data_IF_888247655326
#
_entry.id   IF_888247655326
#
_cell.length_a   1.000
_cell.length_b   1.000
_cell.length_c   1.000
_cell.angle_alpha   90.00
_cell.angle_beta   90.00
_cell.angle_gamma   90.00
#
_symmetry.space_group_name_H-M   'P 1'
#
loop_
_entity.id
_entity.type
_entity.pdbx_description
1 polymer ?
#
# COMPACT_ATOMS: atom_id res chain seq x y z
N UNK A 1 -6.52 4.59 -34.26
CA UNK A 1 -7.50 4.03 -33.44
C UNK A 1 -7.40 3.77 -32.12
N UNK A 2 -9.13 4.65 -32.00
CA UNK A 2 -9.25 5.10 -30.41
C UNK A 2 -9.69 3.41 -29.57
N UNK A 3 -8.59 2.50 -28.76
CA UNK A 3 -9.89 1.67 -28.34
C UNK A 3 -10.26 2.23 -26.72
N UNK A 4 -11.34 2.81 -26.95
CA UNK A 4 -12.51 3.31 -25.78
C UNK A 4 -12.52 1.75 -24.10
N UNK A 5 -11.97 2.02 -23.66
CA UNK A 5 -11.97 1.27 -22.39
C UNK A 5 -13.11 1.33 -21.38
N UNK A 6 -14.32 0.51 -21.79
CA UNK A 6 -15.09 0.82 -20.82
C UNK A 6 -14.66 0.09 -19.63
N UNK A 7 -15.22 0.90 -18.89
CA UNK A 7 -15.12 -0.09 -17.36
C UNK A 7 -16.26 -1.04 -17.63
N UNK A 8 -15.87 -1.55 -17.34
CA UNK A 8 -16.27 -3.59 -17.04
C UNK A 8 -16.85 -3.15 -15.60
N UNK A 9 -17.91 -2.90 -15.21
CA UNK A 9 -19.24 -2.69 -14.32
C UNK A 9 -19.42 -4.13 -13.69
N UNK A 10 -18.48 -4.96 -13.06
CA UNK A 10 -19.02 -6.36 -12.37
C UNK A 10 -20.55 -6.25 -11.91
N UNK A 11 -21.33 -7.14 -12.22
CA UNK A 11 -22.73 -7.64 -11.76
C UNK A 11 -22.64 -8.52 -10.77
N UNK A 12 -22.46 -8.18 -9.49
CA UNK A 12 -22.77 -9.35 -8.37
C UNK A 12 -24.35 -9.52 -8.32
N UNK A 13 -24.53 -10.69 -8.92
CA UNK A 13 -25.76 -11.14 -8.58
C UNK A 13 -25.76 -12.39 -7.50
N UNK A 14 -26.16 -11.69 -6.54
CA UNK A 14 -26.15 -12.96 -4.94
C UNK A 14 -26.94 -14.18 -5.11
N UNK A 15 -26.45 -15.43 -5.02
CA UNK A 15 -27.42 -16.27 -4.16
C UNK A 15 -26.59 -17.14 -3.22
N UNK A 16 -26.86 -16.66 -1.48
CA UNK A 16 -26.51 -17.20 -0.68
C UNK A 16 -27.76 -17.05 0.45
N UNK A 17 -28.83 -18.44 0.52
CA UNK A 17 -29.54 -18.19 1.02
C UNK A 17 -29.62 -18.63 2.66
N UNK A 18 -29.67 -16.93 3.46
CA UNK A 18 -29.69 -17.21 4.67
C UNK A 18 -30.91 -17.45 5.67
N UNK A 19 -31.23 -18.42 6.24
CA UNK A 19 -32.45 -18.42 6.94
C UNK A 19 -32.22 -17.41 8.07
N UNK A 20 -33.39 -17.13 7.81
CA UNK A 20 -34.21 -16.09 9.06
C UNK A 20 -34.17 -16.20 10.71
N UNK A 21 -33.39 -15.26 11.36
CA UNK A 21 -33.85 -15.38 12.72
C UNK A 21 -34.15 -13.99 12.95
N UNK A 22 -35.78 -13.74 13.33
CA UNK A 22 -35.76 -12.53 13.83
C UNK A 22 -35.19 -12.10 15.29
N UNK A 23 -34.03 -11.50 15.30
CA UNK A 23 -33.25 -10.94 16.52
C UNK A 23 -33.83 -9.26 16.47
N UNK A 24 -34.54 -8.49 17.67
CA UNK A 24 -35.49 -7.45 17.68
C UNK A 24 -34.19 -6.36 17.54
N UNK A 25 -34.99 -5.27 16.44
CA UNK A 25 -34.40 -4.23 16.32
C UNK A 25 -34.11 -2.95 17.96
N UNK A 26 -32.98 -3.41 18.31
CA UNK A 26 -32.65 -2.22 19.23
C UNK A 26 -31.36 -1.26 18.72
N UNK A 27 -32.57 -0.10 18.35
CA UNK A 27 -31.89 0.62 17.51
C UNK A 27 -30.93 1.97 18.78
N UNK A 28 -29.82 1.20 18.74
CA UNK A 28 -28.57 2.47 19.51
C UNK A 28 -28.32 3.02 18.16
N UNK A 29 -28.81 4.18 18.65
CA UNK A 29 -28.38 5.44 17.81
C UNK A 29 -26.89 5.12 18.06
N UNK A 30 -26.03 4.52 17.27
CA UNK A 30 -24.64 4.85 17.02
C UNK A 30 -24.37 6.32 16.37
N UNK A 31 -23.86 6.95 17.26
CA UNK A 31 -23.32 8.35 16.42
C UNK A 31 -22.49 8.00 15.64
N UNK A 32 -23.07 8.54 14.57
CA UNK A 32 -21.99 8.57 13.59
C UNK A 32 -20.64 9.57 13.95
N UNK A 33 -19.53 9.38 14.65
CA UNK A 33 -18.87 9.73 14.81
C UNK A 33 -17.91 9.87 13.30
N UNK A 34 -18.55 10.32 12.14
CA UNK A 34 -18.27 10.69 10.84
C UNK A 34 -17.22 11.83 11.61
N UNK A 35 -15.68 11.50 11.79
CA UNK A 35 -14.45 12.55 11.50
C UNK A 35 -15.06 14.06 10.77
N UNK A 36 -14.79 15.01 10.94
CA UNK A 36 -14.94 16.40 9.96
C UNK A 36 -14.26 15.87 8.67
N UNK A 37 -14.58 16.03 7.74
CA UNK A 37 -13.66 15.79 6.47
C UNK A 37 -12.41 17.08 6.71
N UNK A 38 -11.45 16.92 6.22
CA UNK A 38 -10.32 17.33 6.02
C UNK A 38 -10.32 18.82 4.98
N UNK A 39 -10.26 19.93 5.25
CA UNK A 39 -10.12 20.70 4.00
C UNK A 39 -9.44 20.31 2.98
N UNK A 40 -8.69 20.91 1.81
CA UNK A 40 -8.05 20.83 0.52
C UNK A 40 -6.35 21.85 1.70
N UNK A 41 -6.86 22.77 1.44
CA UNK A 41 -5.80 23.41 2.59
C UNK A 41 -5.46 22.79 3.41
N UNK A 42 -5.97 22.77 4.59
CA UNK A 42 -5.26 21.45 5.56
C UNK A 42 -4.13 20.58 5.45
N UNK A 43 -4.72 19.73 4.34
CA UNK A 43 -4.08 18.37 3.62
C UNK A 43 -3.17 18.54 2.69
N UNK A 44 -3.31 19.71 2.16
CA UNK A 44 -1.64 20.58 1.16
C UNK A 44 -0.81 21.27 2.44
N UNK A 45 -0.87 21.89 3.44
CA UNK A 45 -0.43 22.21 4.61
C UNK A 45 0.35 20.79 5.27
N UNK A 46 -0.32 19.66 5.52
CA UNK A 46 0.23 18.61 6.25
C UNK A 46 1.01 17.66 5.44
N UNK A 47 1.00 17.81 4.10
CA UNK A 47 2.06 17.21 2.75
C UNK A 47 3.16 18.28 2.86
N UNK A 48 2.86 19.37 2.90
CA UNK A 48 4.68 20.63 2.99
C UNK A 48 5.37 20.11 3.73
N UNK A 49 4.44 20.26 5.64
CA UNK A 49 4.95 20.23 6.21
C UNK A 49 5.90 19.38 6.32
N UNK A 50 5.31 17.97 6.15
CA UNK A 50 5.77 16.75 6.45
C UNK A 50 7.40 16.48 5.22
N UNK A 51 6.85 16.65 3.76
CA UNK A 51 8.17 16.80 3.00
C UNK A 51 8.91 18.19 3.58
N UNK A 52 8.68 18.55 3.83
CA UNK A 52 9.66 19.91 4.76
C UNK A 52 10.81 19.65 5.50
N UNK A 53 9.96 18.65 6.57
CA UNK A 53 10.84 17.89 7.68
C UNK A 53 11.56 16.39 7.13
N UNK A 54 11.23 15.79 6.17
CA UNK A 54 12.07 15.15 5.50
C UNK A 54 13.17 15.87 4.46
N UNK A 55 13.09 17.05 3.98
CA UNK A 55 13.88 18.11 3.29
C UNK A 55 14.93 18.50 4.12
N UNK A 56 14.70 18.81 5.21
CA UNK A 56 15.62 19.22 6.53
C UNK A 56 16.72 17.89 6.80
N UNK A 57 16.05 16.68 6.76
CA UNK A 57 16.68 15.87 7.21
C UNK A 57 17.80 15.03 6.23
N UNK A 58 17.38 15.44 5.03
CA UNK A 58 17.79 14.56 3.97
C UNK A 58 18.69 15.58 2.62
N UNK A 59 19.42 16.42 3.05
CA UNK A 59 19.80 17.87 2.12
C UNK A 59 20.27 17.05 0.67
N UNK A 60 20.32 15.51 0.69
CA UNK A 60 20.52 15.34 -0.71
C UNK A 60 19.15 15.46 -1.56
N UNK A 61 18.46 15.22 -1.30
CA UNK A 61 17.16 14.01 -2.10
C UNK A 61 16.02 15.72 -1.80
N UNK A 62 15.71 16.28 -2.78
CA UNK A 62 14.81 17.54 -2.81
C UNK A 62 13.61 15.98 -2.76
N UNK A 63 12.38 17.00 -2.01
CA UNK A 63 11.37 16.05 -2.24
C UNK A 63 10.11 17.02 -2.86
N UNK A 64 9.35 16.73 -3.38
CA UNK A 64 8.22 16.94 -4.19
C UNK A 64 7.09 16.49 -4.15
N UNK A 65 5.84 17.08 -3.61
CA UNK A 65 4.13 16.26 -4.36
C UNK A 65 3.98 16.97 -5.41
N UNK A 66 3.16 16.48 -6.29
CA UNK A 66 2.39 16.59 -7.54
C UNK A 66 0.77 16.24 -7.27
N UNK A 67 0.00 16.57 -7.42
CA UNK A 67 -1.50 15.84 -7.46
C UNK A 67 -1.73 14.96 -8.04
N UNK A 68 -1.55 15.29 -9.75
CA UNK A 68 -2.19 14.41 -10.74
C UNK A 68 -3.82 14.56 -10.83
N UNK A 69 -4.34 13.66 -11.65
CA UNK A 69 -5.76 14.05 -11.44
C UNK A 69 -5.82 15.39 -12.82
N UNK A 70 -6.74 16.09 -12.09
CA UNK A 70 -7.12 17.69 -13.38
C UNK A 70 -5.51 18.00 -13.94
N UNK A 71 -4.97 17.83 -13.11
CA UNK A 71 -3.43 18.81 -13.28
C UNK A 71 -2.27 17.68 -13.62
N UNK A 72 -2.79 16.56 -14.29
CA UNK A 72 -1.68 15.93 -14.23
C UNK A 72 -0.36 16.36 -15.83
N UNK A 73 -1.31 16.63 -16.60
CA UNK A 73 -0.12 17.25 -17.66
C UNK A 73 0.36 18.70 -17.18
N UNK A 74 0.21 19.92 -16.21
CA UNK A 74 1.57 20.18 -15.64
C UNK A 74 2.07 19.76 -14.95
N UNK A 75 1.75 18.86 -14.28
CA UNK A 75 2.52 18.34 -12.77
C UNK A 75 3.60 17.58 -13.47
N UNK A 76 3.08 16.65 -14.56
CA UNK A 76 4.48 16.26 -15.60
C UNK A 76 5.33 16.70 -16.46
N UNK A 77 5.29 18.11 -16.81
CA UNK A 77 6.06 18.90 -17.69
C UNK A 77 6.86 19.67 -16.26
N UNK A 78 6.04 19.77 -15.12
CA UNK A 78 7.12 20.07 -14.54
C UNK A 78 7.97 19.44 -13.93
N UNK A 79 7.83 18.05 -13.48
CA UNK A 79 9.02 17.62 -13.07
C UNK A 79 10.20 16.89 -14.55
N UNK A 80 9.47 16.99 -15.28
CA UNK A 80 10.82 16.53 -16.83
C UNK A 80 11.29 18.23 -16.97
N UNK A 81 10.87 19.07 -16.53
CA UNK A 81 11.96 20.51 -16.49
C UNK A 81 12.64 20.78 -15.19
N UNK A 82 12.10 20.27 -14.67
CA UNK A 82 13.06 19.86 -13.50
C UNK A 82 14.49 19.04 -13.07
N UNK A 83 14.54 18.19 -13.87
CA UNK A 83 15.47 16.86 -13.77
C UNK A 83 16.38 16.80 -14.38
N UNK A 84 16.54 18.23 -15.36
CA UNK A 84 17.44 18.57 -15.97
C UNK A 84 18.03 17.08 -17.30
N UNK A 85 19.00 17.21 -18.17
CA UNK A 85 19.39 16.46 -19.19
C UNK A 85 20.56 15.62 -18.66
N UNK A 86 20.36 14.41 -18.93
CA UNK A 86 21.36 12.86 -18.41
C UNK A 86 20.45 13.00 -17.55
N UNK A 87 19.43 13.15 -16.70
CA UNK A 87 18.99 12.61 -15.60
C UNK A 87 19.11 10.73 -15.34
N UNK A 88 19.14 9.74 -14.73
CA UNK A 88 18.70 8.64 -14.29
C UNK A 88 17.31 8.68 -13.11
N UNK A 89 16.55 7.65 -13.62
CA UNK A 89 15.75 6.79 -12.93
C UNK A 89 16.52 5.97 -11.56
N UNK A 90 16.53 6.21 -10.29
CA UNK A 90 16.57 5.59 -9.34
C UNK A 90 15.63 4.35 -8.71
N UNK A 91 14.51 4.31 -9.70
CA UNK A 91 13.46 2.84 -8.71
C UNK A 91 13.98 1.78 -9.17
N UNK A 92 14.67 1.40 -10.14
CA UNK A 92 15.16 -0.09 -10.51
C UNK A 92 16.99 0.29 -10.72
N UNK A 93 17.34 -0.63 -9.84
CA UNK A 93 19.06 -0.97 -10.45
C UNK A 93 18.74 -1.51 -12.02
N UNK A 94 19.73 -0.75 -12.99
CA UNK A 94 20.04 -0.91 -14.25
C UNK A 94 21.14 -0.99 -14.59
N UNK A 95 22.44 -1.63 -15.68
CA UNK A 95 23.26 -1.12 -16.18
C UNK A 95 23.48 0.66 -17.25
N UNK A 96 24.59 1.07 -16.97
CA UNK A 96 24.29 2.10 -18.18
C UNK A 96 24.23 2.09 -19.29
N UNK A 97 23.74 0.88 -19.65
CA UNK A 97 23.73 1.37 -21.27
C UNK A 97 21.97 0.80 -21.61
N UNK A 98 21.41 0.53 -20.93
CA UNK A 98 19.81 0.51 -20.85
C UNK A 98 19.22 2.14 -19.81
N UNK A 99 20.19 2.82 -19.50
CA UNK A 99 19.92 3.92 -18.43
C UNK A 99 18.55 4.52 -19.50
N UNK A 100 18.79 4.89 -20.39
CA UNK A 100 18.08 5.87 -21.66
C UNK A 100 16.66 4.84 -21.63
N UNK A 101 16.37 3.66 -21.57
CA UNK A 101 15.11 3.12 -21.64
C UNK A 101 14.29 3.30 -20.41
N UNK A 102 15.28 2.86 -19.93
CA UNK A 102 14.80 2.93 -18.52
C UNK A 102 14.08 4.16 -17.61
N UNK A 103 14.21 5.44 -18.09
CA UNK A 103 14.14 6.59 -17.99
C UNK A 103 13.18 6.94 -18.24
N UNK A 104 13.15 6.43 -20.23
CA UNK A 104 11.59 6.58 -20.60
C UNK A 104 10.31 5.75 -20.02
N UNK A 105 10.79 4.69 -19.87
CA UNK A 105 9.73 3.48 -18.96
C UNK A 105 9.31 4.72 -17.72
N UNK A 106 10.16 5.14 -16.81
CA UNK A 106 9.88 5.56 -15.74
C UNK A 106 9.02 7.09 -16.11
N UNK A 107 9.46 7.95 -16.68
CA UNK A 107 8.43 9.12 -17.23
C UNK A 107 6.74 8.28 -17.69
N UNK A 108 7.25 7.19 -18.86
CA UNK A 108 5.54 7.13 -19.40
C UNK A 108 4.89 6.46 -17.67
N UNK A 109 5.43 5.20 -16.84
CA UNK A 109 4.90 5.28 -15.61
C UNK A 109 4.19 6.35 -14.72
N UNK A 110 5.37 7.35 -14.61
CA UNK A 110 4.82 8.59 -13.71
C UNK A 110 3.76 9.25 -14.11
N UNK A 111 3.69 9.40 -15.58
CA UNK A 111 2.48 9.89 -16.22
C UNK A 111 0.88 9.32 -16.23
N UNK A 112 1.34 7.73 -16.16
CA UNK A 112 0.25 6.95 -15.87
C UNK A 112 -0.22 7.28 -14.74
N UNK A 113 0.49 7.20 -13.30
CA UNK A 113 0.08 7.23 -12.42
C UNK A 113 -0.80 8.68 -11.70
N UNK A 114 0.11 9.61 -12.80
CA UNK A 114 -0.90 11.05 -12.10
C UNK A 114 -2.29 11.06 -13.04
N UNK A 115 -2.33 10.43 -14.39
CA UNK A 115 -3.49 10.49 -15.19
C UNK A 115 -4.37 9.55 -14.09
N UNK A 116 -3.80 8.29 -13.50
CA UNK A 116 -4.78 7.52 -12.88
C UNK A 116 -4.97 8.06 -10.73
N UNK A 117 -4.68 8.70 -10.85
CA UNK A 117 -4.47 9.34 -9.41
C UNK A 117 -3.57 8.31 -8.49
N UNK A 118 -2.89 7.09 -9.02
CA UNK A 118 -1.97 6.42 -8.10
C UNK A 118 -1.51 7.06 -7.53
N UNK A 119 -1.46 6.90 -6.00
CA UNK A 119 -0.28 6.80 -5.08
C UNK A 119 0.81 6.48 -5.14
N UNK A 120 1.81 7.17 -5.52
CA UNK A 120 3.33 6.38 -6.27
C UNK A 120 4.46 7.35 -5.47
N UNK A 121 5.77 6.88 -5.15
CA UNK A 121 6.69 7.61 -5.11
C UNK A 121 7.67 7.36 -6.40
N UNK A 122 8.71 8.05 -7.24
CA UNK A 122 9.54 8.36 -8.29
C UNK A 122 10.66 9.09 -8.13
N UNK A 123 11.69 8.10 -7.79
CA UNK A 123 12.78 8.62 -7.56
C UNK A 123 13.98 8.91 -8.80
N UNK A 124 14.63 10.35 -9.09
CA UNK A 124 15.92 10.51 -10.30
C UNK A 124 17.16 11.42 -9.56
N UNK A 125 17.64 10.72 -9.70
CA UNK A 125 19.51 11.84 -9.91
C UNK A 125 19.17 12.65 -11.02
N UNK A 126 19.45 13.99 -10.41
CA UNK A 126 19.66 15.13 -11.28
C UNK A 126 20.60 15.23 -12.38
N UNK A 127 20.55 15.73 -13.89
CA UNK A 127 21.05 15.59 -14.90
C UNK A 127 21.61 17.36 -15.22
N UNK A 128 22.54 17.32 -15.77
CA UNK A 128 23.29 18.81 -15.74
C UNK A 128 21.60 19.88 -16.57
N UNK A 129 22.10 21.07 -15.84
CA UNK A 129 21.11 22.29 -16.17
C UNK A 129 19.15 22.16 -15.57
N UNK A 130 19.49 20.83 -14.28
CA UNK A 130 18.37 21.23 -13.72
C UNK A 130 18.61 22.29 -12.67
N UNK A 131 17.00 22.51 -12.88
CA UNK A 131 17.13 23.67 -11.47
C UNK A 131 16.75 23.75 -10.40
N UNK A 132 17.00 21.81 -10.09
CA UNK A 132 17.00 21.76 -8.49
C UNK A 132 18.84 22.19 -8.03
N UNK A 133 18.65 22.55 -6.67
CA UNK A 133 20.02 22.27 -5.78
C UNK A 133 20.70 21.64 -5.25
N UNK A 134 19.66 20.38 -4.99
CA UNK A 134 19.90 19.12 -5.06
C UNK A 134 19.64 18.13 -5.88
N UNK A 135 21.08 17.16 -5.68
CA UNK A 135 21.41 15.93 -6.40
C UNK A 135 19.98 15.18 -6.89
N UNK A 136 19.52 14.52 -6.11
CA UNK A 136 18.26 13.86 -6.47
C UNK A 136 16.97 14.72 -6.02
N UNK A 137 16.14 13.96 -7.00
CA UNK A 137 14.90 14.47 -6.51
C UNK A 137 13.81 12.63 -6.28
N UNK A 138 12.61 13.35 -5.56
CA UNK A 138 11.55 12.33 -4.82
C UNK A 138 10.88 13.32 -5.55
N UNK A 139 9.79 12.40 -6.23
CA UNK A 139 8.49 12.69 -6.32
C UNK A 139 7.45 12.01 -6.06
N UNK A 140 6.81 12.47 -5.41
CA UNK A 140 5.71 11.75 -4.48
C UNK A 140 4.34 12.27 -5.28
N UNK A 141 3.30 11.27 -5.78
CA UNK A 141 2.63 11.32 -6.45
C UNK A 141 0.69 11.75 -5.50
N UNK A 142 0.68 12.30 -5.41
CA UNK A 142 -0.88 11.98 -4.26
C UNK A 142 -1.84 13.23 -4.85
N UNK A 143 -3.15 12.71 -4.79
CA UNK A 143 -4.24 13.22 -4.85
C UNK A 143 -5.20 13.12 -3.56
N UNK A 144 -4.75 14.24 -3.17
CA UNK A 144 -5.42 13.60 -1.25
C UNK A 144 -6.94 14.00 -0.91
N UNK A 145 -7.47 14.89 -2.43
CA UNK A 145 -9.14 15.21 -2.46
C UNK A 145 -9.53 13.68 -2.72
N UNK A 146 -9.10 12.74 -3.81
CA UNK A 146 -9.38 11.52 -4.58
C UNK A 146 -9.29 10.16 -3.36
N UNK A 147 -8.05 10.35 -2.26
CA UNK A 147 -7.35 9.77 -1.41
C UNK A 147 -7.88 9.66 -0.25
N UNK A 148 -8.12 10.86 0.69
CA UNK A 148 -8.27 10.35 1.95
C UNK A 148 -9.11 11.81 2.82
N UNK A 149 -10.47 12.14 2.05
CA UNK A 149 -10.86 13.34 2.18
C UNK A 149 -11.59 13.28 2.97
N UNK A 150 -11.91 11.89 4.26
CA UNK A 150 -12.26 11.80 5.21
C UNK A 150 -11.86 10.06 5.66
N UNK A 151 -12.31 9.35 6.66
CA UNK A 151 -12.30 8.19 7.02
C UNK A 151 -12.84 7.37 6.05
N UNK A 152 -14.48 7.48 5.49
CA UNK A 152 -15.17 6.48 4.72
C UNK A 152 -13.89 6.26 3.59
N UNK A 153 -13.55 7.67 2.76
CA UNK A 153 -12.88 7.64 1.46
C UNK A 153 -11.41 7.09 1.85
N UNK A 154 -10.66 6.84 2.91
CA UNK A 154 -9.63 6.55 3.20
C UNK A 154 -9.45 5.22 3.46
N UNK A 155 -11.01 4.83 4.18
CA UNK A 155 -11.00 3.16 4.22
C UNK A 155 -11.65 2.53 2.74
N UNK A 156 -12.14 3.19 2.45
CA UNK A 156 -12.65 2.64 0.55
C UNK A 156 -11.49 2.80 -0.36
N UNK A 157 -10.93 3.64 -0.61
CA UNK A 157 -9.74 3.55 -1.48
C UNK A 157 -9.02 2.17 -0.80
N UNK A 158 -8.25 2.19 0.39
CA UNK A 158 -7.72 1.08 0.78
C UNK A 158 -7.83 -0.19 0.62
N UNK A 159 -9.24 -0.64 0.19
CA UNK A 159 -9.41 -1.92 0.75
C UNK A 159 -10.25 -1.88 -1.17
N UNK A 160 -10.53 -0.90 -1.90
CA UNK A 160 -10.89 -0.71 -3.25
C UNK A 160 -12.14 -1.55 -3.44
N UNK A 161 -13.34 -0.69 -2.36
CA UNK A 161 -14.73 -1.36 -2.04
C UNK A 161 -15.36 -0.76 -2.96
N UNK A 162 -16.37 -0.88 -3.56
CA UNK A 162 -17.73 -0.29 -4.41
C UNK A 162 -18.33 -0.19 -3.00
N UNK A 163 -19.45 1.45 -3.27
CA UNK A 163 -20.13 1.70 -2.26
C UNK A 163 -21.36 0.83 -1.14
N UNK A 164 -21.78 0.25 -1.86
CA UNK A 164 -22.57 -0.92 -1.74
C UNK A 164 -22.04 -2.17 -0.55
N UNK A 165 -20.70 -2.41 -1.10
CA UNK A 165 -19.65 -2.91 0.57
C UNK A 165 -19.43 -1.93 1.39
N UNK A 166 -19.11 -0.68 0.95
CA UNK A 166 -18.35 0.39 1.79
C UNK A 166 -19.46 0.53 2.99
N UNK A 167 -20.78 0.91 2.52
CA UNK A 167 -21.77 1.42 3.35
C UNK A 167 -22.30 0.48 4.75
N UNK A 168 -21.82 -1.24 4.24
CA UNK A 168 -22.26 -2.19 5.21
C UNK A 168 -20.95 -2.05 6.44
N UNK A 169 -19.69 -1.70 6.08
CA UNK A 169 -18.15 -1.59 6.86
C UNK A 169 -18.63 -0.61 8.84
N UNK A 170 -18.60 -1.55 9.29
CA UNK A 170 -18.73 -0.72 10.81
C UNK A 170 -17.74 0.38 10.37
N UNK A 171 -17.90 1.65 11.13
CA UNK A 171 -17.30 2.83 11.50
C UNK A 171 -16.12 2.39 12.41
N UNK A 172 -16.00 1.64 13.11
CA UNK A 172 -15.22 1.54 14.20
C UNK A 172 -13.93 0.79 12.99
N UNK A 173 -13.81 0.27 11.99
CA UNK A 173 -13.13 -0.03 11.12
C UNK A 173 -12.39 0.85 10.12
N UNK A 174 -13.39 2.13 9.88
CA UNK A 174 -12.01 2.68 9.50
C UNK A 174 -10.93 3.28 9.53
N UNK A 175 -10.53 3.64 8.44
CA UNK A 175 -8.86 4.34 8.63
C UNK A 175 -9.27 5.75 8.91
N UNK A 176 -9.02 6.38 10.02
CA UNK A 176 -8.46 7.64 10.13
C UNK A 176 -7.68 8.52 9.22
N UNK A 177 -8.29 9.12 8.31
CA UNK A 177 -7.48 9.70 7.27
C UNK A 177 -6.29 10.39 7.32
N UNK A 178 -6.43 11.24 8.33
CA UNK A 178 -5.14 11.79 8.66
C UNK A 178 -3.89 11.27 9.42
N UNK A 179 -4.31 10.00 9.75
CA UNK A 179 -2.83 9.12 10.44
C UNK A 179 -2.67 8.26 8.93
N UNK A 180 -3.81 8.05 8.04
CA UNK A 180 -3.97 7.32 6.66
C UNK A 180 -2.86 8.15 6.16
N UNK A 181 -3.15 9.54 5.82
CA UNK A 181 -1.94 10.30 5.01
C UNK A 181 -0.35 10.32 5.25
N UNK A 182 -0.16 10.56 6.58
CA UNK A 182 0.82 9.97 7.30
C UNK A 182 1.89 9.60 7.16
N UNK A 183 0.99 7.56 6.94
CA UNK A 183 1.76 6.50 6.70
C UNK A 183 1.90 7.00 5.73
N UNK A 184 1.10 7.19 5.11
CA UNK A 184 1.26 6.94 3.06
C UNK A 184 2.52 8.09 2.93
N UNK A 185 2.28 9.22 3.09
CA UNK A 185 4.00 9.42 3.13
C UNK A 185 4.99 9.48 3.59
N UNK A 186 5.22 8.57 4.66
CA UNK A 186 6.42 7.73 5.08
C UNK A 186 6.47 6.67 4.69
N UNK A 187 5.59 6.16 3.82
CA UNK A 187 5.69 5.04 2.65
C UNK A 187 6.07 5.18 1.61
N UNK A 188 5.76 6.72 1.06
CA UNK A 188 6.14 6.91 -0.32
C UNK A 188 7.54 7.58 -0.25
N UNK A 189 7.44 8.20 0.99
CA UNK A 189 9.03 8.79 1.17
C UNK A 189 9.97 7.52 1.89
N UNK A 190 9.88 6.46 2.15
CA UNK A 190 10.46 5.21 2.03
C UNK A 190 11.25 4.96 1.14
N UNK A 191 10.17 5.07 0.15
CA UNK A 191 10.15 4.23 -1.36
C UNK A 191 12.15 4.85 -1.74
N UNK A 192 11.72 6.24 -1.56
CA UNK A 192 12.85 7.19 -2.14
C UNK A 192 14.16 6.91 -1.59
N UNK A 193 13.93 6.71 0.10
CA UNK A 193 15.03 6.92 0.45
C UNK A 193 15.96 5.43 -0.29
N UNK A 194 15.07 4.48 -0.26
CA UNK A 194 15.35 2.90 -0.38
C UNK A 194 16.31 3.03 -1.81
N UNK A 195 15.59 3.83 -3.01
CA UNK A 195 15.86 3.56 -4.05
C UNK A 195 17.34 4.63 -4.39
N UNK A 196 17.19 6.25 -3.36
CA UNK A 196 19.06 6.42 -3.15
C UNK A 196 19.74 6.39 -2.39
N UNK A 197 19.58 5.65 -1.84
CA UNK A 197 20.57 4.99 -0.09
C UNK A 197 20.83 3.48 -0.46
N UNK A 198 19.85 2.71 -1.05
CA UNK A 198 20.55 1.40 -1.11
C UNK A 198 20.32 0.66 -2.77
N UNK A 199 20.15 1.82 -4.37
CA UNK A 199 19.84 0.86 -5.30
C UNK A 199 18.34 0.60 -5.50
N UNK A 200 17.31 0.64 -4.58
CA UNK A 200 15.72 0.54 -5.18
C UNK A 200 15.97 -1.33 -5.49
N UNK A 201 14.77 -1.62 -6.35
CA UNK A 201 14.75 -2.89 -6.70
C UNK A 201 15.95 -3.27 -7.91
N UNK A 202 16.39 -4.26 -7.22
CA UNK A 202 17.44 -5.08 -7.87
C UNK A 202 16.99 -5.46 -8.89
N UNK A 203 17.95 -5.94 -10.48
CA UNK A 203 17.88 -6.40 -11.19
C UNK A 203 17.52 -7.61 -10.87
N UNK A 204 16.87 -9.12 -11.83
CA UNK A 204 16.54 -10.48 -11.39
C UNK A 204 16.43 -11.25 -12.61
N UNK A 205 16.94 -12.21 -13.24
CA UNK A 205 16.75 -13.30 -14.11
C UNK A 205 15.60 -14.41 -13.36
N UNK A 206 14.97 -14.38 -12.55
CA UNK A 206 14.10 -14.79 -12.35
C UNK A 206 12.76 -14.71 -12.57
N UNK A 207 11.89 -15.96 -12.85
CA UNK A 207 10.28 -15.38 -13.66
C UNK A 207 9.37 -14.29 -12.84
N UNK A 208 9.68 -14.33 -11.17
CA UNK A 208 8.65 -13.77 -10.25
C UNK A 208 9.52 -12.93 -9.81
N UNK A 209 10.95 -12.54 -10.46
CA UNK A 209 11.93 -11.92 -9.26
C UNK A 209 11.21 -10.38 -9.16
N UNK A 210 11.09 -9.74 -9.94
CA UNK A 210 10.23 -8.15 -10.07
C UNK A 210 8.99 -8.30 -9.09
N UNK A 211 8.08 -9.22 -9.25
CA UNK A 211 7.28 -9.17 -8.05
C UNK A 211 7.80 -9.63 -6.56
N UNK A 212 8.82 -10.40 -6.57
CA UNK A 212 9.13 -10.64 -5.30
C UNK A 212 10.02 -9.22 -4.45
N UNK A 213 10.66 -8.52 -5.62
CA UNK A 213 11.66 -7.48 -4.66
C UNK A 213 10.20 -6.30 -4.59
N UNK A 214 9.28 -6.30 -5.56
CA UNK A 214 8.23 -5.14 -5.34
C UNK A 214 7.18 -5.34 -3.75
N UNK A 215 7.50 -6.79 -3.38
CA UNK A 215 6.51 -7.11 -2.24
C UNK A 215 7.50 -7.06 -0.77
N UNK A 216 8.71 -7.81 -1.30
CA UNK A 216 9.95 -6.89 -0.25
C UNK A 216 10.10 -5.14 0.00
N UNK A 217 10.06 -4.90 -1.03
CA UNK A 217 10.16 -2.96 -0.76
C UNK A 217 8.75 -2.14 0.03
N UNK A 218 7.53 -3.09 -0.57
CA UNK A 218 6.19 -2.73 -0.42
C UNK A 218 6.17 -3.14 1.23
N UNK A 219 6.75 -4.23 1.76
CA UNK A 219 6.43 -4.37 2.93
C UNK A 219 7.59 -3.83 3.94
N UNK A 220 8.99 -3.10 3.83
CA UNK A 220 9.79 -2.70 3.89
C UNK A 220 9.46 -0.82 4.29
N UNK A 221 8.47 -0.29 3.34
CA UNK A 221 8.16 0.84 3.56
C UNK A 221 6.64 1.12 4.37
N UNK A 222 6.20 -0.19 4.55
CA UNK A 222 5.20 -0.75 5.57
C UNK A 222 5.39 -0.48 7.01
N UNK A 223 6.76 -1.05 7.23
CA UNK A 223 7.00 -1.58 8.63
C UNK A 223 8.28 0.31 8.93
N UNK A 224 8.52 0.46 7.89
CA UNK A 224 9.05 1.64 8.34
C UNK A 224 7.67 2.94 8.74
N UNK A 225 7.31 3.03 7.79
CA UNK A 225 5.77 4.06 8.10
C UNK A 225 5.10 3.76 9.33
N UNK A 226 4.50 1.89 9.91
CA UNK A 226 4.11 1.69 10.96
C UNK A 226 5.40 2.21 12.22
N UNK A 227 6.32 1.96 12.29
CA UNK A 227 6.94 2.39 13.03
C UNK A 227 7.41 4.20 13.49
N UNK A 228 7.59 4.72 12.34
CA UNK A 228 7.33 6.23 12.52
C UNK A 228 5.61 6.49 13.16
N UNK A 229 4.83 5.87 12.68
CA UNK A 229 3.43 6.16 13.57
C UNK A 229 3.69 5.89 14.81
N UNK A 230 3.92 4.60 15.38
CA UNK A 230 3.95 4.13 16.49
C UNK A 230 5.19 5.19 17.21
N UNK A 231 6.00 5.48 17.06
CA UNK A 231 6.79 6.52 17.60
C UNK A 231 6.10 7.93 17.53
N UNK A 232 5.59 8.29 16.86
CA UNK A 232 4.89 9.55 17.33
C UNK A 232 3.90 9.61 17.92
N UNK A 233 2.85 8.69 18.21
CA UNK A 233 1.50 8.15 19.13
C UNK A 233 2.30 7.64 20.11
N UNK A 234 2.89 6.74 20.19
CA UNK A 234 3.89 6.59 21.59
C UNK A 234 2.93 4.99 22.01
N UNK A 235 2.12 4.77 20.87
CA UNK A 235 0.54 3.56 21.46
C UNK A 235 0.55 3.11 20.59
N UNK A 236 0.15 1.75 19.77
CA UNK A 236 -0.67 1.37 18.98
C UNK A 236 -2.06 1.43 19.27
N UNK A 237 -2.30 2.08 17.93
CA UNK A 237 -3.33 3.14 17.57
C UNK A 237 -4.59 2.22 17.04
N UNK A 238 -5.93 2.98 17.26
CA UNK A 238 -6.99 1.83 16.16
C UNK A 238 -6.42 1.98 14.92
N UNK A 239 -5.86 2.98 14.48
CA UNK A 239 -5.51 2.76 12.90
C UNK A 239 -4.42 1.80 12.52
N UNK A 240 -3.56 2.01 13.81
CA UNK A 240 -2.65 0.60 13.23
C UNK A 240 -3.20 -0.42 13.45
N UNK A 241 -4.04 -0.78 14.21
CA UNK A 241 -4.80 -1.99 14.02
C UNK A 241 -5.26 -2.50 12.95
N UNK A 242 -6.24 -1.18 11.78
CA UNK A 242 -7.30 -1.20 11.25
C UNK A 242 -6.59 -1.22 9.61
N UNK A 243 -5.33 -1.20 9.67
CA UNK A 243 -4.32 -0.50 8.42
C UNK A 243 -3.82 -2.18 8.22
N UNK A 244 -3.53 -2.60 9.24
CA UNK A 244 -3.01 -3.85 9.82
C UNK A 244 -3.48 -4.86 8.80
N UNK A 245 -5.26 -5.00 9.46
CA UNK A 245 -6.56 -5.62 8.93
C UNK A 245 -6.64 -5.20 7.55
N UNK A 246 -6.91 -3.94 6.57
CA UNK A 246 -6.88 -4.08 5.72
C UNK A 246 -5.69 -4.35 4.72
N UNK A 247 -4.55 -4.36 4.83
CA UNK A 247 -3.37 -5.03 4.62
C UNK A 247 -3.59 -6.35 4.35
N UNK A 248 -3.95 -7.49 5.05
CA UNK A 248 -4.39 -8.38 5.24
C UNK A 248 -5.34 -8.87 4.22
N UNK A 249 -6.19 -8.11 3.96
CA UNK A 249 -7.21 -8.17 2.22
C UNK A 249 -6.42 -8.21 1.29
N UNK A 250 -5.32 -7.39 1.24
CA UNK A 250 -4.99 -7.00 -0.15
C UNK A 250 -4.48 -8.50 -1.20
N UNK A 251 -4.15 -9.54 -0.42
CA UNK A 251 -3.98 -10.84 -0.54
C UNK A 251 -5.18 -11.40 -1.74
N UNK A 252 -5.81 -11.19 -1.67
CA UNK A 252 -6.86 -11.19 -2.63
C UNK A 252 -7.63 -9.90 -4.02
N UNK A 253 -6.93 -8.93 -3.87
CA UNK A 253 -7.11 -7.65 -4.02
C UNK A 253 -5.96 -7.94 -6.22
N UNK A 254 -6.01 -7.20 -6.99
CA UNK A 254 -5.30 -7.21 -7.79
C UNK A 254 -3.71 -6.80 -7.68
N UNK A 255 -3.40 -6.30 -6.64
CA UNK A 255 -1.91 -5.78 -6.43
C UNK A 255 -2.03 -6.72 -4.81
N UNK A 256 -2.06 -7.88 -4.62
CA UNK A 256 -1.40 -9.09 -3.74
C UNK A 256 0.77 -9.09 -3.09
N UNK A 257 1.38 -8.31 -3.59
CA UNK A 257 2.15 -7.36 -3.51
C UNK A 257 2.65 -6.52 -2.31
N UNK A 258 1.28 -5.99 -2.13
CA UNK A 258 0.91 -5.46 -1.22
C UNK A 258 -0.09 -5.43 0.29
N UNK A 259 0.04 -7.04 0.00
CA UNK A 259 -0.17 -7.58 1.50
C UNK A 259 0.88 -7.66 2.44
N UNK A 260 1.43 -6.80 2.89
CA UNK A 260 2.39 -6.34 3.81
C UNK A 260 2.06 -6.50 5.29
N UNK A 261 1.02 -7.56 5.58
CA UNK A 261 0.39 -7.24 7.00
C UNK A 261 1.29 -8.31 8.05
N UNK A 262 1.97 -8.94 7.60
CA UNK A 262 3.12 -9.63 8.89
C UNK A 262 4.00 -8.88 9.19
N UNK A 263 4.53 -8.07 8.38
CA UNK A 263 5.95 -6.97 8.57
C UNK A 263 4.81 -6.06 9.05
N UNK A 264 3.76 -5.53 8.92
CA UNK A 264 3.09 -4.53 9.91
C UNK A 264 2.95 -5.12 11.42
N UNK A 265 2.51 -6.37 11.66
CA UNK A 265 2.40 -7.02 12.87
C UNK A 265 4.04 -7.60 13.81
N UNK A 266 5.26 -7.61 12.85
CA UNK A 266 6.35 -7.24 13.63
C UNK A 266 6.43 -5.66 14.13
N UNK A 267 6.10 -4.75 13.16
CA UNK A 267 6.17 -3.91 13.80
C UNK A 267 5.01 -3.30 15.24
N UNK A 268 4.01 -3.70 15.54
CA UNK A 268 3.09 -3.83 16.58
C UNK A 268 3.69 -4.34 17.84
N UNK A 269 4.46 -5.29 17.31
CA UNK A 269 5.15 -6.07 18.75
C UNK A 269 6.09 -5.68 19.72
N UNK A 270 6.70 -4.16 18.92
CA UNK A 270 7.54 -3.59 19.44
C UNK A 270 7.06 -2.42 20.34
N UNK A 271 7.83 -2.36 21.39
CA UNK A 271 7.77 -1.32 22.45
C UNK A 271 8.02 0.07 21.83
N UNK A 272 6.98 0.78 22.11
CA UNK A 272 6.80 2.36 21.53
C UNK A 272 8.13 3.21 21.72
N UNK A 273 8.30 2.89 23.24
CA UNK A 273 9.32 3.31 23.91
C UNK A 273 10.81 3.33 23.84
N UNK A 274 10.75 2.55 23.22
CA UNK A 274 12.15 1.96 22.66
C UNK A 274 12.20 2.59 21.02
N UNK A 275 11.28 2.58 20.08
CA UNK A 275 11.09 3.63 19.14
C UNK A 275 11.35 4.67 19.25
N UNK A 276 11.21 5.63 20.37
CA UNK A 276 11.81 7.29 20.70
C UNK A 276 12.78 7.24 20.56
N UNK A 277 13.73 7.17 20.82
CA UNK A 277 15.22 6.88 20.86
C UNK A 277 16.09 6.59 19.31
N UNK A 278 15.07 5.74 18.41
CA UNK A 278 16.24 5.30 16.86
C UNK A 278 16.07 6.45 16.42
N UNK A 279 17.20 6.16 15.71
CA UNK A 279 17.44 7.57 14.68
C UNK A 279 17.03 6.84 13.35
N UNK A 280 16.14 8.54 12.91
CA UNK A 280 15.52 7.75 11.26
C UNK A 280 16.41 6.46 10.55
N UNK A 281 17.64 7.11 10.06
CA UNK A 281 18.25 6.24 9.76
C UNK A 281 18.73 5.28 9.80
N UNK A 282 18.64 4.63 11.54
CA UNK A 282 18.32 3.35 11.75
C UNK A 282 17.04 3.10 11.46
N UNK A 283 16.02 3.21 11.33
CA UNK A 283 14.65 3.03 11.14
C UNK A 283 14.66 2.88 9.87
N UNK A 284 15.21 3.08 9.00
CA UNK A 284 15.01 2.96 7.67
C UNK A 284 15.87 1.98 7.21
N UNK A 285 17.28 1.88 7.77
CA UNK A 285 18.43 0.45 8.10
C UNK A 285 17.40 -0.92 8.74
N UNK A 286 16.72 -0.51 9.85
CA UNK A 286 15.48 -1.65 10.57
C UNK A 286 14.81 -1.70 9.64
N UNK A 287 13.79 -1.20 8.97
CA UNK A 287 12.62 -1.75 8.40
C UNK A 287 13.23 -2.45 6.79
N UNK A 288 14.25 -2.80 6.64
CA UNK A 288 14.62 -3.07 5.49
C UNK A 288 15.24 -4.67 6.31
N UNK A 289 15.54 -4.90 7.45
CA UNK A 289 15.99 -6.10 7.88
C UNK A 289 15.00 -6.91 8.71
N UNK A 290 13.56 -5.97 8.74
CA UNK A 290 12.80 -6.88 9.21
C UNK A 290 11.90 -7.52 8.19
N UNK A 291 11.92 -7.42 6.78
CA UNK A 291 11.81 -8.07 5.86
C UNK A 291 12.31 -9.14 5.84
N UNK A 292 13.74 -9.20 6.44
CA UNK A 292 14.14 -10.85 5.81
C UNK A 292 13.78 -11.99 7.04
N UNK A 293 13.07 -11.42 8.07
CA UNK A 293 12.32 -11.97 8.81
C UNK A 293 10.96 -12.44 7.89
N UNK A 294 10.36 -11.49 7.89
CA UNK A 294 8.85 -11.63 7.89
C UNK A 294 8.44 -11.90 6.31
N UNK A 295 9.33 -11.70 5.14
CA UNK A 295 8.85 -12.25 4.03
C UNK A 295 9.85 -13.56 3.64
N UNK A 296 9.08 -14.37 3.41
CA UNK A 296 9.64 -15.77 2.59
C UNK A 296 10.73 -15.41 1.73
N UNK A 297 11.70 -16.52 1.61
CA UNK A 297 12.58 -16.17 0.52
C UNK A 297 11.36 -16.47 -1.06
N UNK A 298 12.63 -16.35 -2.17
CA UNK A 298 11.99 -16.18 -3.34
C UNK A 298 10.78 -17.92 -3.26
N UNK A 299 11.55 -18.88 -3.06
CA UNK A 299 10.40 -19.90 -3.74
C UNK A 299 9.70 -19.69 -2.27
N UNK A 300 9.52 -19.69 -1.21
CA UNK A 300 8.30 -19.56 -0.12
C UNK A 300 7.35 -18.53 -0.91
N UNK A 301 8.24 -17.43 -1.66
CA UNK A 301 6.86 -16.61 -2.21
C UNK A 301 6.05 -16.87 -3.17
N UNK A 302 7.33 -17.51 -4.25
CA UNK A 302 6.17 -18.29 -5.17
C UNK A 302 4.69 -19.32 -4.65
N UNK A 303 5.45 -20.07 -3.57
CA UNK A 303 4.40 -20.94 -3.07
C UNK A 303 3.24 -20.63 -2.34
N UNK A 304 3.75 -19.48 -1.42
CA UNK A 304 2.50 -18.47 -1.40
C UNK A 304 1.62 -17.91 -1.87
N UNK A 305 2.01 -17.50 -3.14
CA UNK A 305 1.31 -16.53 -4.06
C UNK A 305 0.30 -18.20 -5.28
N UNK A 306 0.69 -19.33 -4.93
CA UNK A 306 0.15 -20.19 -5.81
C UNK A 306 -0.87 -20.62 -4.93
N UNK A 307 -0.57 -20.51 -3.29
CA UNK A 307 -1.61 -20.72 -2.80
C UNK A 307 -2.61 -19.84 -2.25
N UNK A 308 -2.20 -18.53 -2.58
CA UNK A 308 -3.16 -17.19 -2.46
C UNK A 308 -4.30 -17.54 -3.84
N UNK A 309 -3.38 -17.63 -5.16
CA UNK A 309 -4.56 -17.62 -6.07
C UNK A 309 -5.78 -18.97 -5.72
N UNK A 310 -4.91 -19.92 -5.40
CA UNK A 310 -5.89 -21.95 -5.06
C UNK A 310 -6.83 -21.29 -3.63
N UNK A 311 -6.99 -20.18 -2.81
CA UNK A 311 -7.38 -19.93 -1.69
C UNK A 311 -8.52 -18.86 -2.21
N UNK A 312 -7.87 -17.64 -3.14
CA UNK A 312 -9.19 -16.94 -3.98
C UNK A 312 -10.17 -17.58 -4.33
N UNK A 313 -9.81 -18.43 -5.62
CA UNK A 313 -10.58 -19.66 -6.39
C UNK A 313 -11.47 -20.23 -5.13
N UNK A 314 -11.45 -20.98 -4.25
CA UNK A 314 -12.30 -21.41 -2.42
C UNK A 314 -13.38 -20.64 -2.69
N UNK A 315 -12.84 -18.89 -2.77
CA UNK A 315 -13.50 -18.18 -1.90
C UNK A 315 -14.34 -17.19 -3.25
N UNK A 316 -14.21 -17.85 -4.52
CA UNK A 316 -15.22 -17.15 -5.24
C UNK A 316 -14.98 -15.64 -5.74
N UNK A 317 -13.40 -15.54 -5.79
CA UNK A 317 -12.83 -14.60 -6.64
C UNK A 317 -12.58 -14.86 -8.05
N UNK A 318 -12.51 -13.86 -8.63
CA UNK A 318 -12.31 -13.94 -10.19
C UNK A 318 -10.94 -14.08 -10.55
N UNK A 319 -10.34 -14.90 -11.23
CA UNK A 319 -8.54 -15.03 -11.34
C UNK A 319 -7.90 -13.90 -12.48
N UNK A 320 -9.36 -13.30 -13.30
CA UNK A 320 -9.18 -12.05 -13.88
C UNK A 320 -8.47 -10.85 -12.79
N UNK A 321 -8.46 -10.58 -11.81
CA UNK A 321 -8.13 -9.44 -10.43
C UNK A 321 -6.32 -9.73 -10.64
N UNK A 322 -6.06 -11.02 -10.84
CA UNK A 322 -4.40 -10.91 -10.77
C UNK A 322 -3.53 -10.79 -12.21
N UNK A 323 -4.06 -10.75 -12.96
CA UNK A 323 -3.69 -10.33 -14.34
C UNK A 323 -2.48 -11.35 -15.18
N UNK A 324 -2.14 -11.32 -16.50
CA UNK A 324 -1.33 -12.33 -17.39
C UNK A 324 -0.53 -12.84 -16.71
N UNK A 325 0.39 -12.57 -15.94
CA UNK A 325 1.60 -13.14 -15.31
C UNK A 325 1.40 -14.48 -14.47
N UNK A 326 0.31 -15.27 -14.21
CA UNK A 326 -0.34 -15.77 -12.86
C UNK A 326 -0.41 -16.98 -13.64
N UNK A 327 -0.66 -17.48 -14.57
CA UNK A 327 -0.85 -18.94 -15.52
C UNK A 327 0.06 -19.49 -15.37
N UNK A 328 1.20 -19.77 -14.56
CA UNK A 328 2.51 -20.36 -13.95
C UNK A 328 1.78 -20.55 -12.47
N UNK A 329 1.94 -19.98 -11.82
CA UNK A 329 1.49 -19.91 -10.35
C UNK A 329 0.31 -21.07 -10.01
N UNK A 330 -0.62 -20.71 -11.13
CA UNK A 330 -1.75 -21.59 -11.40
C UNK A 330 -1.80 -23.07 -11.36
N UNK A 331 -1.00 -23.31 -11.85
CA UNK A 331 -0.30 -24.80 -12.25
C UNK A 331 0.54 -25.38 -11.13
N UNK A 332 0.56 -24.45 -10.53
CA UNK A 332 1.70 -25.30 -9.24
C UNK A 332 0.78 -26.13 -8.22
N UNK A 333 1.27 -27.29 -7.78
CA UNK A 333 0.92 -27.55 -6.13
C UNK A 333 1.02 -26.77 -5.32
N UNK A 334 0.31 -27.16 -4.41
CA UNK A 334 -0.01 -26.07 -3.57
C UNK A 334 -0.14 -27.05 -2.09
N UNK A 335 0.12 -26.60 -0.63
CA UNK A 335 -0.14 -27.04 0.08
C UNK A 335 -1.63 -26.73 0.66
N UNK A 336 -2.13 -27.94 0.95
CA UNK A 336 -3.86 -27.57 1.20
C UNK A 336 -3.81 -26.94 2.84
N UNK A 337 -3.05 -27.05 3.99
CA UNK A 337 -2.81 -26.53 5.09
C UNK A 337 -3.07 -25.18 4.82
N UNK A 338 -1.59 -24.96 3.90
CA UNK A 338 -1.75 -23.28 4.17
C UNK A 338 -2.41 -22.61 2.96
N UNK A 339 -3.06 -23.33 2.14
CA UNK A 339 -4.78 -22.92 1.52
C UNK A 339 -5.51 -22.29 2.06
N UNK A 340 -6.14 -23.57 3.14
CA UNK A 340 -7.01 -23.57 4.02
C UNK A 340 -6.69 -22.34 5.34
N UNK A 341 -5.24 -21.88 5.38
CA UNK A 341 -4.90 -20.52 6.83
C UNK A 341 -5.50 -19.75 5.68
N UNK A 342 -5.28 -19.84 4.71
CA UNK A 342 -5.35 -18.25 4.04
C UNK A 342 -6.72 -18.23 3.87
N UNK A 343 -7.63 -18.53 3.68
CA UNK A 343 -8.80 -18.94 3.42
C UNK A 343 -9.28 -18.66 4.96
N UNK A 344 -9.10 -19.17 5.54
CA UNK A 344 -9.78 -18.84 7.12
C UNK A 344 -9.17 -17.41 7.54
N UNK A 345 -7.91 -17.14 7.33
CA UNK A 345 -7.66 -15.52 7.42
C UNK A 345 -8.06 -14.53 6.79
N UNK A 346 -8.84 -14.77 5.43
CA UNK A 346 -9.54 -13.93 4.86
C UNK A 346 -10.90 -13.75 5.32
N UNK A 347 -11.52 -14.67 5.76
CA UNK A 347 -12.81 -14.92 5.87
C UNK A 347 -12.95 -14.07 7.37
N UNK A 348 -12.30 -14.70 7.89
CA UNK A 348 -12.19 -13.89 9.50
C UNK A 348 -11.53 -12.25 9.30
N UNK A 349 -10.90 -11.61 8.58
CA UNK A 349 -10.53 -10.02 8.40
C UNK A 349 -11.78 -9.68 7.52
N UNK A 350 -12.17 -10.44 6.53
CA UNK A 350 -13.04 -10.03 5.98
C UNK A 350 -14.49 -9.33 6.99
N UNK A 351 -14.81 -10.55 7.35
CA UNK A 351 -16.12 -10.56 7.89
C UNK A 351 -16.11 -9.96 9.20
N UNK A 352 -14.67 -9.37 10.16
CA UNK A 352 -14.82 -8.51 10.74
C UNK A 352 -14.65 -7.10 10.58
N UNK A 353 -14.64 -6.78 8.81
CA UNK A 353 -14.86 -5.42 8.43
C UNK A 353 -16.14 -4.58 8.85
N UNK A 354 -17.21 -5.86 9.31
CA UNK A 354 -18.71 -5.58 9.50
C UNK A 354 -19.16 -5.21 10.77
N UNK A 355 -18.59 -5.87 11.79
CA UNK A 355 -19.04 -5.67 13.02
C UNK A 355 -17.67 -4.48 13.63
N UNK A 356 -17.92 -4.86 15.21
CA UNK A 356 -17.62 -3.63 16.25
C UNK A 356 -16.59 -4.70 17.22
N UNK A 357 -16.44 -5.56 17.28
CA UNK A 357 -15.56 -6.42 18.22
C UNK A 357 -14.27 -5.91 17.82
N UNK A 358 -13.68 -6.26 19.07
CA UNK A 358 -11.77 -5.96 19.02
C UNK A 358 -11.46 -6.90 18.37
N UNK A 359 -10.55 -6.62 17.19
CA UNK A 359 -10.00 -8.01 16.51
C UNK A 359 -8.71 -7.93 17.23
N UNK A 360 -8.51 -9.38 17.26
CA UNK A 360 -6.56 -9.79 17.70
C UNK A 360 -5.77 -9.55 16.18
N UNK A 361 -4.68 -9.28 16.69
CA UNK A 361 -3.68 -8.84 15.55
C UNK A 361 -3.05 -10.22 14.73
N UNK A 362 -3.55 -11.01 15.00
CA UNK A 362 -3.75 -12.72 13.90
C UNK A 362 -5.34 -13.24 14.33
N UNK A 363 -5.62 -13.69 13.00
CA UNK A 363 -6.51 -14.28 12.72
C UNK A 363 -6.92 -15.65 13.85
N UNK A 364 -7.57 -16.54 14.52
CA UNK A 364 -7.11 -17.43 15.02
C UNK A 364 -7.14 -18.84 14.34
N UNK A 365 -6.52 -19.95 14.76
CA UNK A 365 -6.04 -20.88 13.94
C UNK A 365 -7.68 -21.24 13.47
N UNK A 366 -7.63 -22.17 12.25
CA UNK A 366 -8.81 -22.66 11.38
C UNK A 366 -9.80 -23.71 12.52
N UNK A 367 -8.91 -24.31 13.02
CA UNK A 367 -9.65 -25.23 14.33
C UNK A 367 -11.06 -24.16 15.18
N UNK A 368 -10.01 -23.26 16.02
CA UNK A 368 -11.16 -22.49 16.82
C UNK A 368 -11.73 -21.32 16.19
N UNK A 369 -11.78 -21.02 14.38
CA UNK A 369 -12.64 -20.39 13.61
C UNK A 369 -14.22 -21.09 13.69
N UNK A 370 -13.60 -22.13 13.39
CA UNK A 370 -15.01 -23.22 13.04
C UNK A 370 -15.54 -23.51 14.58
N UNK A 371 -15.63 -23.36 15.20
CA UNK A 371 -15.93 -23.92 16.45
C UNK A 371 -17.03 -21.86 17.25
N UNK A 372 -16.66 -21.04 16.38
CA UNK A 372 -17.59 -19.74 16.42
C UNK A 372 -18.53 -19.65 15.82
#
# INVERSE_FOLDING_TARGET
MVVNKKRISARLLATVILVFVPALYLSTAWAQSTSKASTPDELTSIIEKRLGEYGERYPDIQFIHIQGGDSWHEDFVAVVTMIGHGATALDYEHPPEVTADVMELSFERLKRMLMADIVSATSFRVGQGSSLKRRNLCVITLNPRAFIANDRVATQFMLDLTDSTMDRVNPVRYLNHRDHLSFTLDHEVFHCLDSIYFGGAPMTKLPMGGEYHLFRRESAADAYAMALHLRSRGKVTPYARNITHARALWMFTDSPNRCTFETIREVLILDPGKLASVSEADLVAWAKSVVDRTVRDYHGYVHQRAAALKAASILGLEPDLYGENWCECAKMETEPELVARLVNRYRYYYEHLFTDERLALDAPPLIDSLQR
#
